data_IF_709612239795
#
_entry.id   IF_709612239795
#
_cell.length_a   1.000
_cell.length_b   1.000
_cell.length_c   1.000
_cell.angle_alpha   90.00
_cell.angle_beta   90.00
_cell.angle_gamma   90.00
#
_symmetry.space_group_name_H-M   'P 1'
#
loop_
_entity.id
_entity.type
_entity.pdbx_description
1 polymer ?
#
# COMPACT_ATOMS: atom_id res chain seq x y z
N UNK A 1 -25.90 -16.68 14.37
CA UNK A 1 -27.02 -16.56 13.92
C UNK A 1 -28.47 -16.42 13.73
N UNK A 2 -28.62 -17.54 14.97
CA UNK A 2 -29.81 -18.49 14.98
C UNK A 2 -30.84 -17.50 16.01
N UNK A 3 -30.88 -16.89 16.45
CA UNK A 3 -30.95 -16.49 17.78
C UNK A 3 -32.17 -15.05 17.56
N UNK A 4 -31.64 -14.25 16.80
CA UNK A 4 -32.12 -13.39 16.13
C UNK A 4 -33.65 -13.57 14.67
N UNK A 5 -33.36 -14.73 14.16
CA UNK A 5 -34.69 -14.98 13.39
C UNK A 5 -35.29 -15.97 14.15
N UNK A 6 -35.22 -16.93 14.96
CA UNK A 6 -35.72 -17.18 15.95
C UNK A 6 -36.80 -16.12 16.81
N UNK A 7 -36.43 -15.46 17.32
CA UNK A 7 -37.03 -13.76 17.72
C UNK A 7 -38.10 -13.40 17.03
N UNK A 8 -37.91 -12.89 15.77
CA UNK A 8 -38.36 -12.29 14.84
C UNK A 8 -39.99 -13.16 14.55
N UNK A 9 -39.71 -14.65 14.67
CA UNK A 9 -41.04 -15.74 14.56
C UNK A 9 -41.78 -15.66 15.82
N UNK A 10 -40.88 -15.29 16.79
CA UNK A 10 -42.04 -15.28 17.85
C UNK A 10 -42.75 -14.09 18.58
N UNK A 11 -42.51 -13.05 17.75
CA UNK A 11 -43.03 -11.49 17.74
C UNK A 11 -42.19 -10.63 18.67
N UNK A 12 -40.90 -10.79 18.81
CA UNK A 12 -40.12 -10.17 19.62
C UNK A 12 -39.57 -9.06 19.25
N UNK A 13 -40.28 -8.12 18.70
CA UNK A 13 -39.65 -6.82 17.57
C UNK A 13 -38.65 -6.18 18.61
N UNK A 14 -38.55 -5.88 19.58
CA UNK A 14 -37.45 -5.82 20.89
C UNK A 14 -35.86 -6.09 20.33
N UNK A 15 -35.89 -7.33 19.92
CA UNK A 15 -34.76 -7.85 19.27
C UNK A 15 -33.69 -7.16 17.97
N UNK A 16 -35.37 -6.69 17.22
CA UNK A 16 -34.38 -5.97 16.33
C UNK A 16 -34.23 -4.67 16.23
N UNK A 17 -34.72 -4.18 17.12
CA UNK A 17 -33.81 -3.02 17.79
C UNK A 17 -32.36 -2.93 18.95
N UNK A 18 -32.05 -4.25 18.98
CA UNK A 18 -30.53 -4.42 19.75
C UNK A 18 -29.35 -3.74 18.49
N UNK A 19 -28.83 -3.66 19.47
CA UNK A 19 -27.33 -2.69 18.98
C UNK A 19 -26.50 -3.61 17.88
N UNK A 20 -26.41 -4.85 18.55
CA UNK A 20 -25.39 -5.97 17.76
C UNK A 20 -26.87 -6.08 16.64
N UNK A 21 -27.59 -6.47 16.48
CA UNK A 21 -28.65 -7.26 15.65
C UNK A 21 -29.04 -6.10 14.67
N UNK A 22 -28.59 -4.64 14.98
CA UNK A 22 -28.70 -4.07 13.74
C UNK A 22 -27.42 -3.45 13.35
N UNK A 23 -26.34 -3.43 13.80
CA UNK A 23 -24.82 -3.79 13.34
C UNK A 23 -24.79 -4.36 12.75
N UNK A 24 -25.59 -5.80 12.83
CA UNK A 24 -25.01 -7.01 12.03
C UNK A 24 -25.73 -6.68 10.58
N UNK A 25 -27.07 -6.27 10.43
CA UNK A 25 -28.30 -6.26 9.95
C UNK A 25 -27.17 -4.83 9.08
N UNK A 26 -26.99 -3.70 9.60
CA UNK A 26 -25.93 -2.56 8.95
C UNK A 26 -24.91 -3.50 7.58
N UNK A 27 -23.93 -4.14 8.33
CA UNK A 27 -22.88 -5.19 7.94
C UNK A 27 -23.58 -5.95 6.27
N UNK A 28 -24.60 -6.60 6.76
CA UNK A 28 -25.20 -6.86 5.35
C UNK A 28 -26.15 -6.20 4.43
N UNK A 29 -26.51 -5.33 4.91
CA UNK A 29 -26.97 -3.98 4.12
C UNK A 29 -25.69 -3.73 2.93
N UNK A 30 -24.66 -3.56 3.67
CA UNK A 30 -23.42 -2.85 3.19
C UNK A 30 -23.02 -3.92 1.98
N UNK A 31 -23.03 -5.31 2.58
CA UNK A 31 -22.72 -6.46 1.63
C UNK A 31 -23.48 -6.18 -0.11
N UNK A 32 -24.67 -5.95 0.48
CA UNK A 32 -25.55 -5.95 -0.76
C UNK A 32 -25.73 -5.08 -1.74
N UNK A 33 -24.56 -3.77 -1.24
CA UNK A 33 -24.39 -2.12 -1.85
C UNK A 33 -25.64 -1.21 -1.42
N UNK A 34 -26.51 -2.14 0.00
CA UNK A 34 -27.42 -1.07 0.08
C UNK A 34 -27.10 -0.29 0.81
N UNK A 35 -25.87 1.04 0.94
CA UNK A 35 -25.26 1.72 1.67
C UNK A 35 -25.96 2.64 2.56
N UNK A 36 -27.06 3.20 2.47
CA UNK A 36 -28.22 4.23 2.43
C UNK A 36 -28.67 3.62 4.05
N UNK A 37 -29.22 1.80 3.35
CA UNK A 37 -29.85 1.43 4.90
C UNK A 37 -29.19 0.89 5.75
N UNK A 38 -28.08 0.58 5.30
CA UNK A 38 -26.57 0.71 6.28
C UNK A 38 -26.13 1.43 6.95
N UNK A 39 -26.13 3.02 6.84
CA UNK A 39 -25.73 4.50 7.20
C UNK A 39 -26.96 4.27 8.02
N UNK A 40 -28.62 4.34 7.51
CA UNK A 40 -29.47 4.34 8.67
C UNK A 40 -29.53 4.20 9.70
N UNK A 41 -29.63 2.39 9.68
CA UNK A 41 -29.29 1.17 10.62
C UNK A 41 -28.13 1.79 12.10
N UNK A 42 -26.63 2.52 11.72
CA UNK A 42 -25.92 2.80 12.23
C UNK A 42 -26.28 4.01 12.82
N UNK A 43 -26.89 5.37 12.06
CA UNK A 43 -27.62 6.60 12.61
C UNK A 43 -28.58 6.35 13.61
N UNK A 44 -29.45 5.45 14.11
CA UNK A 44 -30.05 4.78 14.86
C UNK A 44 -29.84 3.80 16.10
N UNK A 45 -28.51 3.49 15.84
CA UNK A 45 -27.81 2.81 17.02
C UNK A 45 -27.32 3.65 17.79
N UNK A 46 -26.53 5.20 16.99
CA UNK A 46 -25.98 6.11 17.82
C UNK A 46 -27.18 6.96 18.55
N UNK A 47 -27.97 7.40 17.80
CA UNK A 47 -29.21 8.37 18.44
C UNK A 47 -29.87 8.24 19.33
N UNK A 48 -29.68 6.86 19.69
CA UNK A 48 -30.73 5.39 20.66
C UNK A 48 -30.14 5.69 21.91
N UNK A 49 -29.07 6.19 21.83
CA UNK A 49 -27.94 6.50 23.26
C UNK A 49 -26.80 5.39 23.27
N UNK A 50 -26.06 5.97 23.17
CA UNK A 50 -24.42 5.44 23.15
C UNK A 50 -23.92 4.81 24.38
N UNK A 51 -24.53 5.28 25.41
CA UNK A 51 -24.58 5.13 26.84
C UNK A 51 -25.03 3.22 27.10
N UNK A 52 -25.51 2.72 25.84
CA UNK A 52 -25.29 1.09 26.38
C UNK A 52 -24.88 0.61 25.19
N UNK A 53 -23.62 1.15 24.48
CA UNK A 53 -22.92 0.46 23.39
C UNK A 53 -21.67 -0.27 24.04
N UNK A 54 -21.12 0.39 25.22
CA UNK A 54 -20.30 -0.33 26.48
C UNK A 54 -18.98 -0.42 25.44
N UNK A 55 -18.32 -2.01 25.32
CA UNK A 55 -17.17 -2.71 24.52
C UNK A 55 -18.11 -2.55 23.24
N UNK A 56 -19.07 -2.05 23.09
CA UNK A 56 -19.41 -2.53 21.63
C UNK A 56 -19.45 -1.57 20.83
N UNK A 57 -19.01 -0.45 21.34
CA UNK A 57 -19.23 0.98 20.36
C UNK A 57 -18.25 1.56 19.22
N UNK A 58 -17.22 0.56 19.88
CA UNK A 58 -16.03 0.53 18.74
C UNK A 58 -16.38 0.13 17.45
N UNK A 59 -16.37 -1.07 17.36
CA UNK A 59 -17.05 -1.46 16.26
C UNK A 59 -18.14 -1.13 15.46
N UNK A 60 -19.20 -0.38 16.23
CA UNK A 60 -20.01 0.53 15.44
C UNK A 60 -19.85 1.89 14.87
N UNK A 61 -18.26 2.29 15.36
CA UNK A 61 -18.21 3.33 15.25
C UNK A 61 -17.03 3.40 14.11
N UNK A 62 -16.36 2.17 13.98
CA UNK A 62 -15.51 1.46 12.82
C UNK A 62 -16.11 1.35 11.60
N UNK A 63 -17.35 0.23 12.00
CA UNK A 63 -18.26 0.33 10.31
C UNK A 63 -18.67 1.48 10.14
N UNK A 64 -19.20 2.86 10.94
CA UNK A 64 -19.82 3.56 10.40
C UNK A 64 -18.61 4.66 9.31
N UNK A 65 -17.00 4.21 9.73
CA UNK A 65 -16.33 4.64 9.00
C UNK A 65 -16.16 4.02 7.93
N UNK A 66 -15.85 2.93 7.62
CA UNK A 66 -16.49 2.22 6.51
C UNK A 66 -17.55 1.87 5.42
N UNK A 67 -18.01 2.65 6.35
CA UNK A 67 -19.33 3.27 4.86
C UNK A 67 -19.33 4.37 5.14
N UNK A 68 -18.51 5.62 5.53
CA UNK A 68 -18.44 7.28 5.29
C UNK A 68 -17.93 6.70 4.14
N UNK A 69 -16.22 5.75 3.99
CA UNK A 69 -15.42 5.68 3.06
C UNK A 69 -16.05 5.26 1.72
N UNK A 70 -17.00 4.24 1.99
CA UNK A 70 -18.05 3.44 0.58
C UNK A 70 -18.63 5.09 -0.02
N UNK A 71 -19.34 5.76 0.95
CA UNK A 71 -20.52 6.80 0.12
C UNK A 71 -19.54 8.28 -0.28
N UNK A 72 -18.38 8.11 0.08
CA UNK A 72 -16.95 9.48 -0.14
C UNK A 72 -17.37 11.02 0.90
N UNK A 73 -17.76 10.46 2.25
CA UNK A 73 -18.55 11.21 3.09
C UNK A 73 -16.38 11.13 3.83
N UNK A 74 -15.51 11.74 3.62
CA UNK A 74 -14.72 11.56 4.22
C UNK A 74 -14.68 12.42 5.65
N UNK A 75 -15.16 13.35 5.68
CA UNK A 75 -15.27 14.15 7.11
C UNK A 75 -16.19 13.42 8.22
N UNK A 76 -17.04 12.26 7.80
CA UNK A 76 -17.44 11.62 8.73
C UNK A 76 -16.94 10.36 8.72
N UNK A 77 -16.63 9.81 7.94
CA UNK A 77 -15.02 8.74 7.85
C UNK A 77 -14.14 9.33 9.31
N UNK A 78 -13.42 10.01 9.15
CA UNK A 78 -12.46 11.07 10.14
C UNK A 78 -12.96 11.19 11.65
N UNK A 79 -14.38 11.37 11.48
CA UNK A 79 -14.68 11.43 12.65
C UNK A 79 -15.04 9.64 13.48
N UNK A 80 -15.26 9.33 12.72
CA UNK A 80 -16.31 8.14 13.16
C UNK A 80 -14.76 6.87 13.52
N UNK A 81 -13.57 6.95 12.59
CA UNK A 81 -12.52 6.29 12.91
C UNK A 81 -11.64 7.23 14.01
N UNK A 82 -11.38 8.24 13.91
CA UNK A 82 -10.99 8.59 15.89
C UNK A 82 -11.54 8.52 17.02
N UNK A 83 -13.16 8.42 16.64
CA UNK A 83 -13.78 8.38 17.90
C UNK A 83 -13.40 6.19 18.08
N UNK A 84 -13.73 5.56 16.91
CA UNK A 84 -13.12 4.33 17.35
C UNK A 84 -11.77 4.23 18.16
N UNK A 85 -10.74 4.81 16.98
CA UNK A 85 -9.82 4.84 18.00
C UNK A 85 -9.62 5.18 19.33
N UNK A 86 -10.10 6.14 19.58
CA UNK A 86 -9.88 6.56 21.07
C UNK A 86 -10.72 5.57 22.15
N UNK A 87 -11.74 4.74 21.58
CA UNK A 87 -11.72 3.21 22.64
C UNK A 87 -10.93 2.05 22.97
N UNK A 88 -10.15 2.23 21.38
CA UNK A 88 -8.90 1.25 21.46
C UNK A 88 -8.13 1.78 21.13
N UNK A 89 -6.71 2.25 21.49
CA UNK A 89 -5.77 2.98 21.20
C UNK A 89 -4.80 2.16 20.25
N UNK A 90 -4.76 0.98 20.69
CA UNK A 90 -3.75 -0.36 20.36
C UNK A 90 -4.81 -0.93 18.94
N UNK A 91 -5.58 -0.45 18.45
CA UNK A 91 -5.79 -0.86 17.18
C UNK A 91 -5.35 -0.76 15.96
N UNK A 92 -4.54 -1.71 15.05
CA UNK A 92 -3.19 -0.97 14.08
C UNK A 92 -4.25 -0.96 13.06
N UNK A 93 -5.64 -1.45 13.00
CA UNK A 93 -6.34 -0.82 11.76
C UNK A 93 -6.93 0.70 11.51
N UNK A 94 -7.55 0.76 12.95
CA UNK A 94 -8.23 2.26 13.19
C UNK A 94 -7.12 3.17 13.21
N UNK A 95 -6.11 3.08 13.12
CA UNK A 95 -4.59 3.87 13.51
C UNK A 95 -4.39 4.08 11.85
N UNK A 96 -4.44 2.84 11.08
CA UNK A 96 -4.00 3.00 9.69
C UNK A 96 -5.16 3.83 8.98
N UNK A 97 -6.26 3.82 9.19
CA UNK A 97 -7.79 4.47 9.21
C UNK A 97 -7.17 5.49 9.36
N UNK A 98 -7.32 6.27 10.45
CA UNK A 98 -7.04 7.55 10.65
C UNK A 98 -5.85 8.32 9.61
N UNK A 99 -4.99 7.71 9.56
CA UNK A 99 -3.83 8.38 8.57
C UNK A 99 -3.80 7.96 7.51
N UNK A 100 -4.63 7.42 7.00
CA UNK A 100 -5.47 6.99 5.17
C UNK A 100 -6.49 7.91 4.83
N UNK A 101 -7.36 8.30 5.76
CA UNK A 101 -8.77 9.15 5.18
C UNK A 101 -8.42 10.40 4.78
N UNK A 102 -7.41 11.53 5.20
CA UNK A 102 -6.90 12.30 4.66
C UNK A 102 -6.88 12.25 3.39
N UNK A 103 -5.73 10.71 2.48
CA UNK A 103 -5.19 10.75 1.35
C UNK A 103 -6.53 10.03 0.72
N UNK A 104 -7.42 9.71 1.20
CA UNK A 104 -8.50 9.49 0.70
C UNK A 104 -9.57 10.43 0.16
N UNK A 105 -9.36 11.87 0.41
CA UNK A 105 -10.18 12.70 0.77
C UNK A 105 -9.45 13.54 -0.30
N UNK A 106 -7.87 13.67 -0.73
CA UNK A 106 -7.11 14.60 -1.80
C UNK A 106 -8.01 14.17 -3.32
N UNK A 107 -8.70 12.88 -3.75
CA UNK A 107 -9.12 12.60 -4.65
C UNK A 107 -10.58 13.29 -5.06
N UNK A 108 -10.14 14.46 -6.19
CA UNK A 108 -11.20 15.25 -6.35
C UNK A 108 -12.48 14.00 -7.48
N UNK A 109 -13.61 14.26 -7.33
CA UNK A 109 -14.17 13.36 -7.59
C UNK A 109 -14.59 13.21 -9.26
N UNK A 110 -14.02 14.67 -10.00
CA UNK A 110 -13.53 14.81 -11.42
C UNK A 110 -12.46 14.20 -11.70
N UNK A 111 -11.97 12.99 -10.99
CA UNK A 111 -10.82 12.84 -11.71
C UNK A 111 -10.71 11.07 -11.48
N UNK A 112 -12.01 10.90 -12.91
CA UNK A 112 -12.62 9.61 -13.24
C UNK A 112 -11.65 8.97 -14.37
N UNK A 113 -10.66 9.30 -14.47
CA UNK A 113 -9.24 8.69 -15.45
C UNK A 113 -7.92 7.81 -14.61
N UNK A 114 -8.24 7.75 -13.23
CA UNK A 114 -7.43 7.33 -12.65
C UNK A 114 -7.94 5.90 -12.05
N UNK A 115 -6.73 5.09 -12.49
CA UNK A 115 -7.41 3.34 -12.17
C UNK A 115 -7.60 2.83 -10.40
N UNK A 116 -8.50 2.43 -9.89
CA UNK A 116 -9.07 2.06 -8.62
C UNK A 116 -7.96 1.65 -8.10
N UNK A 117 -7.05 0.82 -8.68
CA UNK A 117 -6.00 0.07 -7.69
C UNK A 117 -4.69 1.43 -7.21
N UNK A 118 -4.54 2.04 -8.47
CA UNK A 118 -3.62 3.39 -7.75
C UNK A 118 -4.16 4.20 -6.76
N UNK A 119 -5.37 4.48 -7.11
CA UNK A 119 -6.01 5.01 -5.61
C UNK A 119 -6.51 4.62 -4.50
N UNK A 120 -6.65 3.29 -4.17
CA UNK A 120 -6.33 2.28 -3.37
C UNK A 120 -4.77 2.34 -2.97
N UNK A 121 -3.63 2.09 -3.62
CA UNK A 121 -2.38 1.91 -3.29
C UNK A 121 -2.05 3.16 -2.38
N UNK A 122 -2.38 4.30 -2.99
CA UNK A 122 -2.34 5.83 -2.30
C UNK A 122 -2.84 6.04 -0.76
N UNK A 123 -3.95 5.80 -1.40
CA UNK A 123 -5.00 5.87 0.12
C UNK A 123 -4.50 5.36 1.29
N UNK A 124 -4.21 3.84 0.68
CA UNK A 124 -4.30 3.07 2.38
C UNK A 124 -3.30 2.77 2.41
N UNK A 125 -1.50 2.62 1.42
CA UNK A 125 -0.74 2.86 2.65
C UNK A 125 0.12 4.32 1.98
N UNK A 126 -0.31 5.02 1.35
CA UNK A 126 0.39 5.97 1.09
C UNK A 126 1.46 6.05 -0.48
N UNK A 127 1.51 5.07 -1.17
CA UNK A 127 2.45 4.07 -2.16
C UNK A 127 2.23 4.28 -3.11
N UNK A 128 3.27 4.67 -4.22
CA UNK A 128 2.70 4.83 -5.12
C UNK A 128 2.58 3.41 -6.17
N UNK A 129 1.80 3.05 -7.04
CA UNK A 129 1.44 2.40 -7.32
C UNK A 129 2.04 2.24 -9.06
N UNK A 130 3.16 1.67 -9.67
CA UNK A 130 4.04 1.78 -11.08
C UNK A 130 2.79 0.61 -11.96
N UNK A 131 2.51 -0.14 -11.59
CA UNK A 131 2.11 -0.55 -12.32
C UNK A 131 3.24 -2.20 -13.17
N UNK A 132 2.73 -2.48 -14.06
CA UNK A 132 3.82 -3.72 -15.41
C UNK A 132 4.21 -3.18 -15.97
N UNK A 133 4.78 -3.88 -17.00
CA UNK A 133 5.16 -3.49 -18.71
C UNK A 133 3.75 -3.03 -19.90
N UNK A 134 2.80 -3.80 -19.81
CA UNK A 134 1.76 -3.23 -20.58
C UNK A 134 0.99 -1.97 -20.04
N UNK A 135 0.98 -1.41 -19.06
CA UNK A 135 -0.01 -0.36 -18.51
C UNK A 135 1.19 0.63 -18.55
N UNK A 136 0.06 2.05 -18.62
CA UNK A 136 0.77 3.11 -18.68
C UNK A 136 0.48 3.93 -17.54
N UNK A 137 0.94 3.25 -16.15
CA UNK A 137 1.07 3.90 -15.28
C UNK A 137 -0.08 4.13 -14.85
N UNK A 138 -0.84 4.78 -15.29
CA UNK A 138 -1.78 5.91 -14.91
C UNK A 138 -3.72 4.97 -14.59
N UNK A 139 -3.75 4.21 -15.38
CA UNK A 139 -4.67 3.09 -15.80
C UNK A 139 -4.15 1.59 -14.80
N UNK A 140 -4.02 1.16 -14.21
CA UNK A 140 -2.97 -0.07 -13.85
C UNK A 140 -4.73 -1.01 -13.19
N UNK A 141 -4.65 -2.48 -14.20
CA UNK A 141 -5.71 -2.86 -13.66
C UNK A 141 -5.57 -3.88 -12.34
N UNK A 142 -6.15 -4.45 -11.81
CA UNK A 142 -6.14 -5.57 -10.59
C UNK A 142 -5.48 -6.79 -11.22
N UNK A 143 -4.14 -7.19 -10.73
CA UNK A 143 -3.81 -8.49 -10.76
C UNK A 143 -4.16 -9.27 -9.44
N UNK A 144 -4.46 -10.83 -9.99
CA UNK A 144 -5.01 -11.60 -9.03
C UNK A 144 -3.08 -12.20 -8.67
N UNK A 145 -2.50 -12.43 -9.61
CA UNK A 145 -0.92 -13.18 -9.53
C UNK A 145 -0.35 -12.98 -10.73
N UNK A 146 0.87 -12.87 -10.92
CA UNK A 146 1.73 -12.89 -11.95
C UNK A 146 3.11 -14.08 -12.12
N UNK A 147 3.13 -14.42 -13.11
CA UNK A 147 4.56 -15.13 -13.26
C UNK A 147 5.34 -14.38 -14.26
N UNK A 148 6.10 -13.54 -14.11
CA UNK A 148 7.65 -12.87 -14.87
C UNK A 148 8.38 -14.11 -15.44
N UNK A 149 8.36 -14.30 -16.81
CA UNK A 149 9.14 -15.62 -17.09
C UNK A 149 10.48 -15.41 -17.42
N UNK A 150 10.76 -14.10 -18.08
CA UNK A 150 11.80 -13.73 -18.61
C UNK A 150 12.93 -12.47 -17.69
N UNK A 151 14.37 -12.48 -17.91
CA UNK A 151 15.17 -10.97 -17.07
C UNK A 151 14.34 -9.68 -17.82
N UNK A 152 14.25 -9.69 -19.25
CA UNK A 152 13.66 -8.68 -19.52
C UNK A 152 12.36 -8.39 -18.61
N UNK A 153 11.53 -9.22 -18.45
CA UNK A 153 9.87 -9.09 -17.77
C UNK A 153 10.65 -8.43 -16.86
N UNK A 154 11.53 -9.03 -15.95
CA UNK A 154 11.36 -8.07 -14.27
C UNK A 154 11.87 -6.83 -14.67
N UNK A 155 13.01 -6.76 -15.36
CA UNK A 155 13.62 -5.14 -15.77
C UNK A 155 12.73 -4.68 -16.01
N UNK A 156 11.99 -5.26 -17.01
CA UNK A 156 10.72 -4.01 -17.52
C UNK A 156 9.84 -3.14 -15.96
N UNK A 157 9.51 -4.54 -15.47
CA UNK A 157 8.79 -4.00 -14.45
C UNK A 157 9.43 -3.10 -13.34
N UNK A 158 10.63 -3.06 -13.22
CA UNK A 158 11.40 -2.43 -12.31
C UNK A 158 11.54 -0.88 -12.80
N UNK A 159 11.35 -1.06 -14.10
CA UNK A 159 12.65 0.04 -15.16
C UNK A 159 11.33 1.54 -14.32
N UNK A 160 9.96 1.49 -14.20
CA UNK A 160 9.64 2.91 -13.95
C UNK A 160 9.89 3.17 -12.54
N UNK A 161 9.78 2.07 -11.31
CA UNK A 161 9.91 2.82 -10.03
C UNK A 161 11.63 3.19 -10.70
N UNK A 162 12.67 2.58 -11.06
CA UNK A 162 14.18 2.47 -11.12
C UNK A 162 14.22 4.20 -11.71
N UNK A 163 13.77 4.42 -13.04
CA UNK A 163 13.67 5.86 -13.23
C UNK A 163 13.21 6.29 -12.10
N UNK A 164 12.24 6.63 -11.58
CA UNK A 164 11.74 7.65 -10.54
C UNK A 164 12.54 7.71 -9.30
N UNK A 165 13.13 6.96 -9.06
CA UNK A 165 14.20 6.99 -8.07
C UNK A 165 15.50 7.63 -8.67
N UNK A 166 15.96 7.42 -10.18
CA UNK A 166 17.03 8.19 -10.09
C UNK A 166 16.13 10.10 -10.15
N UNK A 167 15.10 10.30 -10.30
CA UNK A 167 14.50 11.53 -10.80
C UNK A 167 14.40 11.96 -9.23
N UNK A 168 14.56 11.00 -8.14
CA UNK A 168 14.12 11.18 -6.89
C UNK A 168 15.56 11.66 -6.13
N UNK A 169 16.74 11.27 -6.56
CA UNK A 169 18.23 11.51 -5.95
C UNK A 169 18.98 10.12 -5.59
N UNK A 170 18.30 9.00 -6.40
CA UNK A 170 18.90 7.67 -5.71
C UNK A 170 19.36 7.31 -5.11
N UNK A 171 18.86 6.35 -4.43
CA UNK A 171 19.43 5.85 -2.83
C UNK A 171 21.15 5.54 -2.93
N UNK A 172 21.60 5.59 -1.68
CA UNK A 172 23.31 5.23 -1.65
C UNK A 172 23.48 3.51 -1.05
N UNK A 173 22.28 3.30 -0.59
CA UNK A 173 22.23 2.51 -0.10
C UNK A 173 21.12 1.51 -0.40
N UNK A 174 21.22 -0.20 -1.12
CA UNK A 174 20.10 -0.69 -1.59
C UNK A 174 20.52 -1.97 -1.00
N UNK A 175 19.35 -2.97 -0.28
CA UNK A 175 19.27 -4.22 0.27
C UNK A 175 18.00 -4.65 -0.23
N UNK A 176 18.33 -6.12 -0.11
CA UNK A 176 17.25 -7.11 -0.74
C UNK A 176 16.55 -7.72 1.05
N UNK A 177 15.34 -7.37 1.35
CA UNK A 177 14.26 -8.40 2.69
C UNK A 177 14.30 -9.73 2.12
N UNK A 178 14.99 -10.04 0.94
CA UNK A 178 14.43 -11.99 1.13
C UNK A 178 15.31 -12.02 -0.19
N UNK A 179 15.77 -13.39 0.37
CA UNK A 179 16.91 -14.07 -1.00
C UNK A 179 15.94 -13.92 -2.26
N UNK A 180 14.70 -14.40 -2.81
CA UNK A 180 14.44 -13.74 -3.92
C UNK A 180 14.66 -12.35 -4.61
N UNK A 181 14.74 -11.22 -3.79
CA UNK A 181 14.66 -10.08 -4.61
C UNK A 181 16.54 -9.66 -4.45
N UNK A 182 17.29 -10.63 -4.16
CA UNK A 182 18.55 -10.19 -3.99
C UNK A 182 19.48 -9.99 -5.52
N UNK A 183 18.80 -10.52 -6.33
CA UNK A 183 19.40 -10.28 -8.06
C UNK A 183 18.57 -9.14 -8.31
N UNK A 184 17.49 -8.49 -8.00
CA UNK A 184 17.03 -7.08 -7.92
C UNK A 184 18.01 -6.03 -7.78
N UNK A 185 17.85 -6.06 -5.81
CA UNK A 185 18.66 -5.10 -5.10
C UNK A 185 19.68 -4.81 -6.11
N UNK A 186 20.73 -5.73 -6.41
CA UNK A 186 22.09 -5.89 -7.31
C UNK A 186 21.88 -5.24 -8.56
N UNK A 187 21.02 -5.47 -9.32
CA UNK A 187 20.23 -4.76 -10.25
C UNK A 187 20.18 -3.31 -10.54
N UNK A 188 19.50 -3.00 -9.34
CA UNK A 188 19.24 -1.23 -8.69
C UNK A 188 20.38 -0.76 -8.76
N UNK A 189 20.96 -1.47 -8.27
CA UNK A 189 22.80 -0.90 -7.45
C UNK A 189 23.85 -0.73 -8.42
N UNK A 190 24.02 -1.68 -9.89
CA UNK A 190 24.58 -1.31 -10.92
C UNK A 190 24.01 -0.37 -11.63
N UNK A 191 22.55 -0.06 -11.55
CA UNK A 191 22.04 0.67 -12.50
C UNK A 191 21.98 2.27 -11.79
N UNK A 192 21.97 2.61 -10.66
CA UNK A 192 21.52 3.47 -9.97
C UNK A 192 23.35 4.16 -9.33
N UNK A 193 23.87 3.83 -9.41
CA UNK A 193 25.69 3.62 -8.37
C UNK A 193 25.25 4.01 -7.09
N UNK A 194 24.67 2.87 -6.24
CA UNK A 194 24.69 2.79 -4.92
C UNK A 194 25.71 1.97 -4.49
N UNK A 195 25.29 1.10 -3.22
CA UNK A 195 25.79 0.61 -2.56
C UNK A 195 25.19 -0.85 -1.80
N UNK A 196 25.56 -1.96 -2.63
CA UNK A 196 24.59 -2.79 -1.92
C UNK A 196 25.14 -3.26 -0.27
N UNK A 197 24.04 -3.50 0.60
CA UNK A 197 24.17 -4.32 1.57
C UNK A 197 23.18 -5.03 1.99
N UNK A 198 23.87 -5.52 2.99
CA UNK A 198 23.00 -6.71 4.14
C UNK A 198 21.63 -5.97 5.04
N UNK A 199 20.23 -6.06 4.90
CA UNK A 199 19.45 -5.16 5.95
C UNK A 199 19.39 -5.49 7.45
N UNK A 200 20.00 -7.03 7.65
CA UNK A 200 20.04 -7.64 8.91
C UNK A 200 22.12 -7.23 9.49
N UNK A 201 22.42 -6.65 8.53
CA UNK A 201 23.72 -5.64 9.45
C UNK A 201 23.65 -3.85 9.88
N UNK A 202 24.07 -3.70 10.63
CA UNK A 202 23.85 -2.39 10.91
C UNK A 202 24.93 -1.78 10.16
N UNK A 203 24.11 -0.44 9.51
CA UNK A 203 24.31 0.10 8.51
C UNK A 203 25.46 1.28 9.23
N UNK A 204 26.99 1.63 8.79
CA UNK A 204 27.95 2.44 9.31
C UNK A 204 27.96 3.37 8.59
N UNK A 205 27.09 4.82 8.58
CA UNK A 205 27.08 5.95 8.06
C UNK A 205 28.38 6.46 8.05
N UNK A 206 29.13 6.46 7.26
CA UNK A 206 30.34 7.90 7.06
C UNK A 206 29.75 9.48 7.65
N UNK A 207 30.65 10.29 8.10
CA UNK A 207 30.49 10.99 8.72
C UNK A 207 29.66 12.81 7.95
N UNK A 208 29.61 12.05 6.81
CA UNK A 208 28.83 12.57 5.14
C UNK A 208 27.24 12.57 5.23
N UNK A 209 26.15 13.42 5.88
CA UNK A 209 25.35 13.18 5.85
C UNK A 209 24.22 12.00 6.09
N UNK A 210 22.89 11.98 6.21
CA UNK A 210 21.66 10.61 6.26
C UNK A 210 21.40 9.61 5.00
N UNK A 211 22.55 9.06 4.68
CA UNK A 211 22.02 8.21 3.13
C UNK A 211 20.83 8.34 3.27
N UNK A 212 20.36 8.01 1.39
CA UNK A 212 18.83 7.55 1.55
C UNK A 212 19.35 5.71 0.90
N UNK A 213 18.23 5.26 1.84
CA UNK A 213 18.28 3.09 1.38
C UNK A 213 17.04 2.94 1.07
N UNK A 214 17.38 2.15 -0.29
CA UNK A 214 16.37 1.45 -0.87
C UNK A 214 16.34 0.11 -0.15
N UNK A 215 14.95 -0.29 0.91
CA UNK A 215 14.91 -2.02 0.83
C UNK A 215 13.72 -2.59 -0.35
N UNK A 216 14.46 -3.67 -0.52
CA UNK A 216 14.06 -4.43 -2.05
C UNK A 216 12.96 -5.84 -1.60
N UNK A 217 11.47 -5.88 -2.17
CA UNK A 217 10.97 -7.36 -1.86
C UNK A 217 10.33 -7.41 -2.79
N UNK A 218 10.14 -9.28 -3.75
CA UNK A 218 9.71 -9.39 -4.52
C UNK A 218 8.00 -9.71 -3.75
N UNK A 219 7.68 -10.26 -3.09
CA UNK A 219 6.44 -9.94 -2.60
C UNK A 219 5.67 -9.72 -1.35
N UNK A 220 6.98 -8.60 -0.34
CA UNK A 220 6.89 -8.55 0.91
C UNK A 220 6.06 -8.94 1.82
N UNK A 221 6.25 -10.78 1.94
CA UNK A 221 5.46 -11.28 2.62
C UNK A 221 5.36 -11.33 4.52
N UNK A 222 5.48 -10.43 4.53
CA UNK A 222 5.60 -10.11 5.88
C UNK A 222 5.67 -8.69 6.31
N UNK A 223 4.47 -7.77 6.16
CA UNK A 223 4.58 -6.61 6.78
C UNK A 223 5.63 -6.48 7.85
N UNK A 224 5.20 -6.90 9.19
CA UNK A 224 5.74 -6.64 10.04
C UNK A 224 6.44 -6.23 10.34
N UNK A 225 7.74 -7.67 9.42
CA UNK A 225 9.08 -7.44 10.19
C UNK A 225 9.79 -6.85 8.98
N UNK A 226 9.09 -6.34 7.65
CA UNK A 226 9.75 -5.14 6.67
C UNK A 226 9.30 -3.74 7.89
N UNK A 227 8.50 -3.58 8.50
CA UNK A 227 8.14 -2.42 9.46
C UNK A 227 9.25 -2.50 10.58
N UNK A 228 9.69 -3.26 10.99
CA UNK A 228 10.67 -3.58 11.96
C UNK A 228 12.04 -3.23 11.60
N UNK A 229 12.55 -3.55 10.28
CA UNK A 229 13.63 -3.34 9.84
C UNK A 229 14.02 -1.53 9.01
N UNK A 230 12.64 -0.61 9.13
CA UNK A 230 12.89 0.11 7.97
C UNK A 230 12.47 1.30 9.24
N UNK A 231 12.05 0.81 10.89
CA UNK A 231 11.87 1.23 12.04
C UNK A 231 13.39 1.75 12.48
N UNK A 232 13.97 0.38 12.56
CA UNK A 232 15.15 0.09 13.07
C UNK A 232 16.14 1.45 12.16
N UNK A 233 16.74 1.37 10.96
CA UNK A 233 16.98 2.08 10.12
C UNK A 233 16.82 3.48 10.32
N UNK A 234 15.25 3.97 10.21
CA UNK A 234 14.79 5.16 10.30
C UNK A 234 15.55 5.63 11.75
N UNK A 235 15.31 4.59 12.49
CA UNK A 235 15.90 5.46 14.33
C UNK A 235 17.47 5.85 14.18
N UNK A 236 18.09 5.03 13.43
CA UNK A 236 19.79 5.30 13.04
C UNK A 236 20.21 6.72 12.47
N UNK A 237 18.65 7.11 11.97
CA UNK A 237 18.76 8.53 11.18
C UNK A 237 19.01 8.28 9.70
N UNK A 238 18.46 7.40 9.41
CA UNK A 238 18.33 7.08 7.67
C UNK A 238 17.16 7.44 7.04
N UNK A 239 17.34 7.93 5.84
CA UNK A 239 15.77 8.41 4.80
C UNK A 239 15.49 6.98 4.14
N UNK A 240 14.77 6.14 4.73
CA UNK A 240 14.74 4.65 4.20
C UNK A 240 12.79 4.79 3.47
N UNK A 241 13.28 4.20 1.83
CA UNK A 241 12.54 4.08 1.07
C UNK A 241 12.19 2.39 0.65
N UNK A 242 11.14 1.71 0.51
CA UNK A 242 10.90 0.77 0.82
C UNK A 242 9.98 0.45 -0.61
N UNK A 243 10.43 -0.72 -1.60
CA UNK A 243 10.04 -1.20 -2.73
C UNK A 243 9.79 -2.54 -2.83
N UNK A 244 8.07 -2.83 -3.28
CA UNK A 244 7.72 -4.02 -3.24
C UNK A 244 7.55 -4.29 -5.09
N UNK A 245 7.76 -5.66 -5.71
CA UNK A 245 7.42 -6.15 -6.94
C UNK A 245 5.82 -5.98 -6.17
N UNK A 246 5.87 -7.13 -5.75
CA UNK A 246 4.43 -7.82 -5.79
C UNK A 246 4.00 -7.66 -4.11
N UNK A 247 2.89 -7.72 -4.08
CA UNK A 247 2.09 -8.04 -2.49
C UNK A 247 1.45 -9.21 -2.36
N UNK A 248 1.93 -9.92 -1.23
CA UNK A 248 1.23 -11.60 -0.53
C UNK A 248 -0.03 -11.05 0.00
N UNK A 249 -0.09 -9.85 0.99
CA UNK A 249 -1.60 -9.50 1.09
C UNK A 249 -2.24 -8.06 1.01
N UNK A 250 -3.52 -7.92 1.33
CA UNK A 250 -4.12 -6.70 1.14
C UNK A 250 -3.44 -5.31 1.04
N UNK A 251 -2.82 -4.63 0.16
CA UNK A 251 -2.31 -3.44 0.13
C UNK A 251 -2.61 -2.25 1.93
N UNK A 252 -3.56 -2.35 2.21
CA UNK A 252 -4.09 -2.17 3.63
C UNK A 252 -3.24 -2.57 5.04
N UNK A 253 -2.49 -3.63 4.25
CA UNK A 253 -2.00 -4.40 5.80
C UNK A 253 -0.13 -4.08 5.83
N UNK A 254 0.26 -3.22 4.66
CA UNK A 254 1.09 -2.96 4.67
C UNK A 254 1.61 -1.21 5.23
N UNK A 255 0.11 -0.44 5.20
CA UNK A 255 0.26 1.32 5.53
C UNK A 255 1.49 1.43 6.65
N UNK A 256 2.53 2.39 5.84
CA UNK A 256 3.32 2.90 6.03
C UNK A 256 4.60 2.69 6.30
N UNK A 257 4.57 1.18 5.71
CA UNK A 257 5.34 0.61 5.35
C UNK A 257 6.23 0.22 4.02
N UNK A 258 5.13 0.21 2.92
CA UNK A 258 5.59 0.17 1.72
C UNK A 258 5.72 1.36 1.06
N UNK A 259 6.70 1.87 0.42
CA UNK A 259 6.51 3.58 -0.40
C UNK A 259 5.92 3.47 -1.67
N UNK A 260 6.82 1.94 -2.55
CA UNK A 260 7.00 1.58 -3.71
C UNK A 260 6.52 0.76 -4.93
N UNK A 261 5.51 0.47 -5.23
CA UNK A 261 4.63 -0.86 -5.56
C UNK A 261 4.71 -1.15 -7.02
N UNK A 262 5.03 -1.92 -7.50
CA UNK A 262 4.92 -2.30 -9.12
C UNK A 262 3.74 -2.66 -9.22
N UNK A 263 3.28 -4.01 -8.46
CA UNK A 263 1.69 -5.18 -8.32
C UNK A 263 1.36 -5.27 -7.03
N UNK A 264 0.05 -5.11 -6.62
CA UNK A 264 -0.88 -5.53 -5.67
C UNK A 264 -1.42 -7.21 -5.60
N UNK A 265 -0.80 -8.20 -6.29
CA UNK A 265 -0.90 -9.62 -6.72
C UNK A 265 0.64 -9.29 -6.45
N UNK A 266 0.42 -11.32 -6.19
CA UNK A 266 1.76 -11.95 -5.85
C UNK A 266 2.36 -12.03 -7.04
N UNK A 267 4.27 -12.21 -6.94
CA UNK A 267 4.56 -12.30 -8.30
C UNK A 267 5.69 -13.70 -8.04
N UNK A 268 5.65 -13.96 -9.26
CA UNK A 268 6.72 -15.12 -9.08
C UNK A 268 7.51 -14.66 -10.03
N UNK A 269 9.28 -14.75 -9.82
CA UNK A 269 9.97 -14.43 -10.30
C UNK A 269 11.12 -15.83 -10.88
N UNK A 270 11.79 -15.79 -12.12
CA UNK A 270 12.31 -16.62 -13.11
C UNK A 270 13.55 -18.05 -12.29
N UNK A 271 13.90 -17.02 -11.38
CA UNK A 271 14.94 -17.72 -10.26
C UNK A 271 14.30 -18.23 -8.86
N UNK A 272 13.22 -17.74 -8.78
CA UNK A 272 12.40 -18.24 -7.33
C UNK A 272 10.96 -18.67 -7.93
N UNK A 273 10.69 -19.79 -8.92
CA UNK A 273 9.23 -19.86 -9.30
C UNK A 273 9.47 -21.93 -9.15
N UNK A 274 8.55 -21.97 -7.42
CA UNK A 274 8.61 -23.68 -7.86
C UNK A 274 7.79 -23.99 -8.72
N UNK A 275 6.78 -23.39 -9.07
CA UNK A 275 5.69 -23.80 -10.27
C UNK A 275 6.72 -24.31 -11.50
N UNK A 276 7.56 -23.76 -11.55
CA UNK A 276 8.29 -24.39 -13.08
C UNK A 276 9.17 -25.68 -12.69
N UNK A 277 9.16 -25.96 -14.06
CA UNK A 277 10.79 -27.27 -14.36
C UNK A 277 12.03 -27.17 -13.91
N UNK A 278 11.92 -25.59 -14.71
CA UNK A 278 13.41 -25.30 -14.44
C UNK A 278 13.63 -23.79 -13.70
N UNK A 279 14.68 -23.89 -13.26
CA UNK A 279 14.76 -22.42 -12.35
C UNK A 279 16.20 -21.97 -12.63
N UNK A 280 16.48 -20.40 -13.40
CA UNK A 280 17.56 -19.44 -13.53
C UNK A 280 18.42 -20.04 -12.59
N UNK A 281 19.54 -20.12 -12.93
CA UNK A 281 21.05 -19.89 -11.63
C UNK A 281 21.25 -18.04 -11.38
N UNK A 282 20.90 -18.77 -9.75
CA UNK A 282 21.42 -16.94 -9.20
C UNK A 282 22.78 -16.38 -9.33
N UNK A 283 23.90 -17.10 -9.69
CA UNK A 283 24.84 -16.79 -9.89
C UNK A 283 25.12 -15.94 -11.27
N UNK A 284 25.60 -14.57 -10.83
CA UNK A 284 25.74 -13.32 -12.08
C UNK A 284 24.51 -12.81 -12.55
N UNK A 285 23.06 -13.56 -11.73
CA UNK A 285 22.10 -12.98 -12.22
C UNK A 285 21.54 -11.42 -12.50
N UNK A 286 22.12 -10.89 -10.64
CA UNK A 286 21.87 -9.62 -10.82
C UNK A 286 22.87 -8.90 -11.46
N UNK A 287 24.24 -8.83 -12.42
CA UNK A 287 24.67 -8.24 -13.94
C UNK A 287 24.01 -8.13 -14.96
N UNK A 288 23.73 -9.57 -14.82
CA UNK A 288 22.71 -9.91 -16.19
C UNK A 288 21.05 -8.76 -16.14
N UNK A 289 20.47 -9.10 -15.35
CA UNK A 289 18.99 -8.37 -14.83
C UNK A 289 19.60 -6.92 -15.13
N UNK A 290 20.45 -6.37 -14.17
CA UNK A 290 21.24 -4.88 -14.70
C UNK A 290 21.39 -4.61 -16.20
N UNK A 291 21.83 -5.69 -17.13
CA UNK A 291 21.45 -5.23 -18.62
C UNK A 291 20.42 -5.12 -19.16
N UNK A 292 19.57 -5.77 -18.73
CA UNK A 292 18.16 -5.94 -18.92
C UNK A 292 17.52 -4.76 -18.50
N UNK A 293 17.85 -4.15 -17.33
CA UNK A 293 17.42 -2.93 -16.38
C UNK A 293 17.63 -1.65 -17.59
N UNK A 294 18.97 -1.46 -17.76
CA UNK A 294 19.40 -0.10 -18.97
C UNK A 294 18.59 -0.31 -19.72
N UNK A 295 18.57 -1.08 -20.62
CA UNK A 295 17.70 -1.24 -21.76
C UNK A 295 15.82 -1.33 -22.19
N UNK A 296 16.10 -1.30 -20.43
CA UNK A 296 14.27 -1.35 -20.38
C UNK A 296 14.12 -0.06 -20.11
N UNK A 297 15.12 0.60 -19.61
CA UNK A 297 14.91 2.23 -18.78
C UNK A 297 15.05 3.32 -20.13
N UNK A 298 15.90 2.76 -20.68
CA UNK A 298 16.33 3.49 -22.37
C UNK A 298 15.13 3.09 -23.05
N UNK A 299 14.32 2.77 -23.17
CA UNK A 299 13.38 1.42 -23.64
C UNK A 299 12.05 2.59 -23.67
N UNK A 300 11.67 2.94 -22.66
CA UNK A 300 10.84 3.62 -21.63
C UNK A 300 9.93 5.03 -22.79
N UNK A 301 8.73 4.40 -22.66
CA UNK A 301 8.01 5.21 -23.85
C UNK A 301 7.70 6.69 -23.30
N UNK A 302 8.50 7.74 -23.90
CA UNK A 302 8.60 9.06 -23.33
C UNK A 302 9.18 9.65 -22.46
N UNK A 303 9.16 10.53 -22.16
CA UNK A 303 9.31 10.94 -20.16
C UNK A 303 8.12 11.17 -20.10
N UNK A 304 6.97 11.00 -20.67
CA UNK A 304 5.42 11.73 -20.44
C UNK A 304 5.12 9.94 -19.86
N UNK A 305 5.04 9.05 -19.87
CA UNK A 305 4.44 8.15 -19.08
C UNK A 305 4.90 8.47 -17.24
N UNK A 306 6.67 8.49 -17.05
CA UNK A 306 7.41 8.74 -15.76
C UNK A 306 6.30 10.13 -15.44
N UNK A 307 6.39 11.53 -16.15
CA UNK A 307 6.84 13.03 -15.81
C UNK A 307 4.84 12.83 -15.28
N UNK A 308 4.09 11.95 -16.27
CA UNK A 308 2.57 12.29 -15.86
C UNK A 308 1.68 11.37 -14.42
N UNK A 309 2.69 10.24 -14.11
CA UNK A 309 2.81 9.68 -13.00
C UNK A 309 3.52 10.58 -11.62
N UNK A 310 4.17 11.25 -11.95
CA UNK A 310 4.81 11.80 -10.94
C UNK A 310 3.90 13.37 -10.95
N UNK A 311 3.59 13.95 -12.08
CA UNK A 311 2.73 15.38 -11.64
C UNK A 311 1.53 14.80 -10.60
N UNK A 312 0.95 13.54 -11.41
CA UNK A 312 -0.38 12.95 -10.22
C UNK A 312 0.11 12.95 -8.45
N UNK A 313 1.14 12.39 -8.48
CA UNK A 313 1.54 12.64 -7.10
C UNK A 313 2.08 13.91 -6.49
N UNK A 314 2.63 15.00 -7.32
CA UNK A 314 3.04 16.32 -6.94
C UNK A 314 1.54 16.84 -6.09
N UNK A 315 0.37 16.25 -6.92
CA UNK A 315 -1.03 17.21 -6.87
C UNK A 315 -1.63 16.65 -5.47
N UNK A 316 -0.98 15.07 -4.57
CA UNK A 316 -1.67 14.65 -3.91
C UNK A 316 -0.13 14.25 -2.42
N UNK A 317 0.31 15.13 -1.86
CA UNK A 317 1.43 14.98 -1.06
C UNK A 317 1.61 14.27 0.05
N UNK A 318 0.29 13.01 0.41
CA UNK A 318 0.78 12.47 1.80
C UNK A 318 1.13 11.21 1.20
N UNK A 319 2.71 10.88 0.89
CA UNK A 319 3.04 9.57 0.75
C UNK A 319 3.01 9.07 2.16
N UNK A 320 3.64 7.62 2.45
CA UNK A 320 3.80 6.67 3.44
C UNK A 320 4.96 7.17 4.10
N UNK A 321 5.81 7.84 3.79
CA UNK A 321 7.04 8.58 4.22
C UNK A 321 7.56 9.54 4.30
N UNK A 322 7.45 10.37 5.06
CA UNK A 322 8.22 11.80 5.47
C UNK A 322 8.91 12.04 4.43
N UNK A 323 9.95 10.98 4.24
CA UNK A 323 11.51 10.79 3.57
C UNK A 323 11.15 10.44 1.71
N UNK A 324 10.56 10.13 1.56
CA UNK A 324 9.62 10.49 0.31
C UNK A 324 8.81 11.62 -0.42
N UNK A 325 8.03 12.17 0.50
CA UNK A 325 7.36 13.58 0.46
C UNK A 325 8.99 14.63 0.46
N UNK A 326 9.44 14.18 0.71
CA UNK A 326 10.63 15.22 0.91
C UNK A 326 11.48 15.48 -0.59
N UNK A 327 11.96 14.04 -1.08
CA UNK A 327 12.06 14.24 -2.27
C UNK A 327 11.56 14.55 -3.28
N UNK A 328 9.91 14.09 -3.00
CA UNK A 328 9.10 15.03 -4.32
C UNK A 328 9.51 16.34 -4.15
N UNK A 329 9.27 17.46 -3.30
CA UNK A 329 9.07 18.55 -2.64
C UNK A 329 10.84 18.72 -3.71
N UNK A 330 11.33 18.33 -3.27
CA UNK A 330 13.02 18.89 -4.18
C UNK A 330 13.63 18.54 -5.39
N UNK A 331 12.87 17.46 -5.99
CA UNK A 331 12.81 16.86 -7.20
C UNK A 331 12.75 17.88 -8.21
N UNK A 332 11.90 19.08 -7.33
CA UNK A 332 11.56 20.30 -8.82
C UNK A 332 10.50 19.76 -9.51
N UNK A 333 10.19 18.78 -9.72
CA UNK A 333 9.07 18.11 -10.11
C UNK A 333 7.77 18.69 -10.47
N UNK A 334 7.48 19.94 -10.96
CA UNK A 334 6.25 20.97 -10.57
C UNK A 334 6.10 21.50 -11.47
#
# INVERSE_FOLDING_TARGET
>A
ADGAAAAVRQGQTAVLFRPDVRRFAAELWARHGRLSMAVQNLEEILSNGSRHLAGRAMPVHRLRGDLALRTGDYSRADEAFRTALALVPEDAYLRAMVESVPRFAEFNRDAEDISPAKRMAYAQAGAMLFGLLDDDGVTIPDYPGIGLETLDEVASVIARPARTLQLLGSPAYIGALDAPSQPIAEAITNVLGGTLFDPSAPLRSGNDGRPQVLLVTVNATDPETIGAVTSLLRAEGQTVWTYAIGLRHPIGAYHGVIDLVSSRGFVEVPWDAPSRETTLPIEGLGAELASCLRRAIEALPTLTAVTSHLAWHSSHRRFASDSLRDAFAQSGIC
#
